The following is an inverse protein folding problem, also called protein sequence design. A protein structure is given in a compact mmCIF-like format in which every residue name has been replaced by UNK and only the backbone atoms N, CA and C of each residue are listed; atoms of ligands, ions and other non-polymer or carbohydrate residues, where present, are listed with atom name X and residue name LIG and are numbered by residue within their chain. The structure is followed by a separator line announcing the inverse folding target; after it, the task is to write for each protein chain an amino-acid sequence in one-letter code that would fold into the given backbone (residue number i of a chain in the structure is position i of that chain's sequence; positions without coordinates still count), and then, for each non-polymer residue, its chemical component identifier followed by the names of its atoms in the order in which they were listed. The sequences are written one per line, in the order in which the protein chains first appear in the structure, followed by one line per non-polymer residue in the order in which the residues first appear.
data_IF_123548980428
#
_entry.id   IF_123548980428
#
_cell.length_a   1.000
_cell.length_b   1.000
_cell.length_c   1.000
_cell.angle_alpha   90.00
_cell.angle_beta   90.00
_cell.angle_gamma   90.00
#
_symmetry.space_group_name_H-M   'P 1'
#
loop_
_entity.id
_entity.type
_entity.pdbx_description
1 polymer ?
#
# COMPACT_ATOMS: atom_id res chain seq x y z
N UNK A 1 -31.92 -17.77 1.72
CA UNK A 1 -32.38 -18.32 0.27
C UNK A 1 -31.33 -19.07 0.05
N UNK A 2 -30.74 -19.93 -0.77
CA UNK A 2 -29.24 -20.64 -1.33
C UNK A 2 -28.40 -19.67 -1.80
N UNK A 3 -28.77 -18.63 -2.01
CA UNK A 3 -27.51 -17.92 -2.73
C UNK A 3 -27.08 -16.45 -1.42
N UNK A 4 -28.16 -16.73 -0.69
CA UNK A 4 -27.13 -15.69 0.49
C UNK A 4 -26.56 -17.07 1.16
N UNK A 5 -26.41 -17.98 1.36
CA UNK A 5 -25.63 -18.77 1.67
C UNK A 5 -24.78 -18.96 1.50
N UNK A 6 -24.57 -18.98 -0.32
CA UNK A 6 -23.76 -18.77 -1.01
C UNK A 6 -22.55 -17.60 -1.20
N UNK A 7 -23.17 -16.83 -0.88
CA UNK A 7 -22.52 -15.27 -0.57
C UNK A 7 -21.93 -15.24 1.17
N UNK A 8 -22.66 -15.63 1.97
CA UNK A 8 -21.87 -15.50 3.57
C UNK A 8 -20.27 -16.28 3.35
N UNK A 9 -20.89 -17.74 2.71
CA UNK A 9 -19.68 -18.59 2.77
C UNK A 9 -18.64 -18.12 1.80
N UNK A 10 -19.14 -17.51 1.11
CA UNK A 10 -17.98 -16.94 -0.48
C UNK A 10 -17.31 -15.78 1.01
N UNK A 11 -17.93 -15.02 1.34
CA UNK A 11 -17.21 -13.86 2.75
C UNK A 11 -16.29 -14.69 3.69
N UNK A 12 -16.83 -15.49 4.24
CA UNK A 12 -16.02 -16.30 4.53
C UNK A 12 -14.55 -16.75 4.86
N UNK A 13 -14.69 -17.11 3.25
CA UNK A 13 -13.86 -17.79 2.35
C UNK A 13 -12.68 -16.38 2.18
N UNK A 14 -13.05 -14.93 1.74
CA UNK A 14 -12.35 -14.07 1.97
C UNK A 14 -11.31 -13.62 3.35
N UNK A 15 -12.43 -13.78 4.23
CA UNK A 15 -11.64 -13.54 5.56
C UNK A 15 -10.79 -14.35 6.00
N UNK A 16 -11.22 -15.43 5.93
CA UNK A 16 -10.14 -16.50 6.33
C UNK A 16 -8.91 -16.52 5.70
N UNK A 17 -8.88 -16.28 3.87
CA UNK A 17 -7.63 -15.83 3.26
C UNK A 17 -7.12 -14.88 3.30
N UNK A 18 -7.61 -13.64 3.93
CA UNK A 18 -6.79 -12.59 4.18
C UNK A 18 -6.40 -12.38 5.71
N UNK A 19 -7.05 -13.23 6.52
CA UNK A 19 -6.33 -13.88 7.67
C UNK A 19 -4.84 -14.96 7.59
N UNK A 20 -5.38 -15.83 6.87
CA UNK A 20 -3.78 -16.47 6.63
C UNK A 20 -2.91 -15.96 5.73
N UNK A 21 -2.99 -15.08 4.73
CA UNK A 21 -2.17 -14.28 4.18
C UNK A 21 -1.47 -13.26 4.84
N UNK A 22 -2.10 -12.60 5.94
CA UNK A 22 -1.43 -11.82 7.16
C UNK A 22 -0.25 -12.81 7.79
N UNK A 23 -0.59 -14.02 8.43
CA UNK A 23 -0.08 -14.79 9.75
C UNK A 23 1.17 -14.97 8.64
N UNK A 24 1.15 -15.60 7.19
CA UNK A 24 1.79 -15.73 6.50
C UNK A 24 2.68 -14.86 5.84
N UNK A 25 2.43 -13.76 5.91
CA UNK A 25 3.55 -12.46 5.87
C UNK A 25 3.17 -11.99 7.52
N UNK A 26 3.54 -12.01 8.31
CA UNK A 26 4.23 -12.03 9.90
C UNK A 26 5.18 -12.70 9.63
N UNK A 27 4.92 -14.00 9.72
CA UNK A 27 5.83 -15.30 9.82
C UNK A 27 7.32 -15.08 8.81
N UNK A 28 6.78 -14.57 7.61
CA UNK A 28 8.04 -14.70 6.03
C UNK A 28 8.92 -13.42 7.01
N UNK A 29 8.25 -11.90 7.23
CA UNK A 29 9.44 -10.95 7.38
C UNK A 29 9.37 -11.12 8.80
N UNK A 30 9.23 -11.88 10.11
CA UNK A 30 9.42 -11.96 11.18
C UNK A 30 11.20 -12.98 11.06
N UNK A 31 11.21 -14.50 10.29
CA UNK A 31 12.19 -14.79 9.85
C UNK A 31 12.79 -14.45 8.90
N UNK A 32 12.72 -13.49 8.11
CA UNK A 32 13.41 -12.73 7.09
C UNK A 32 14.87 -12.97 7.82
N UNK A 33 15.81 -13.69 6.67
CA UNK A 33 17.53 -13.45 7.07
C UNK A 33 17.83 -12.11 5.92
N UNK A 34 19.08 -12.03 6.29
CA UNK A 34 19.47 -11.35 5.16
C UNK A 34 20.67 -10.05 5.78
N UNK A 35 21.11 -8.67 5.10
CA UNK A 35 22.09 -7.84 5.66
C UNK A 35 21.13 -6.76 6.23
N UNK A 36 21.67 -6.23 6.93
CA UNK A 36 20.75 -5.26 8.10
C UNK A 36 21.18 -3.92 7.14
N UNK A 37 20.37 -2.97 6.69
CA UNK A 37 20.79 -2.26 6.00
C UNK A 37 19.81 -0.25 6.08
N UNK A 38 20.38 0.39 6.28
CA UNK A 38 19.28 1.54 6.75
C UNK A 38 18.86 2.00 5.32
N UNK A 39 17.58 2.72 5.49
CA UNK A 39 16.30 2.88 4.37
C UNK A 39 17.19 4.18 3.67
N UNK A 40 18.05 4.53 4.08
CA UNK A 40 18.94 6.16 3.66
C UNK A 40 19.99 5.36 2.44
N UNK A 41 20.54 4.11 2.89
CA UNK A 41 21.54 3.39 2.21
C UNK A 41 20.75 2.88 1.12
N UNK A 42 19.67 2.81 0.69
CA UNK A 42 18.64 1.61 -0.30
C UNK A 42 17.84 2.54 -1.31
N UNK A 43 17.43 3.70 -0.74
CA UNK A 43 16.83 5.06 -0.93
C UNK A 43 16.93 6.12 -1.20
N UNK A 44 16.67 7.21 -1.68
CA UNK A 44 16.41 8.55 -1.59
C UNK A 44 14.89 8.85 -1.09
N UNK A 45 15.28 9.33 0.23
CA UNK A 45 14.00 9.68 0.54
C UNK A 45 13.62 11.30 0.32
N UNK A 46 12.65 11.54 -0.71
CA UNK A 46 11.90 12.84 -0.92
C UNK A 46 11.05 13.39 -0.89
N UNK A 47 10.70 14.87 -0.07
CA UNK A 47 10.03 15.06 0.00
C UNK A 47 8.88 15.63 -1.09
N UNK A 48 7.46 15.49 -1.31
CA UNK A 48 7.26 15.56 -2.15
C UNK A 48 6.77 17.48 -2.15
N UNK A 49 6.04 17.68 -3.06
CA UNK A 49 5.60 19.67 -3.50
C UNK A 49 4.36 19.56 -2.73
N UNK A 50 4.50 20.50 -2.16
CA UNK A 50 2.95 21.18 -1.78
C UNK A 50 1.70 21.89 -3.08
N UNK A 51 1.03 21.66 -2.99
CA UNK A 51 0.01 22.38 -4.20
C UNK A 51 -1.49 22.85 -3.54
N UNK A 52 -1.87 23.78 -4.40
CA UNK A 52 -3.01 24.34 -3.37
C UNK A 52 -4.62 23.64 -3.71
N UNK A 53 -5.13 23.58 -2.93
CA UNK A 53 -6.31 22.95 -2.65
C UNK A 53 -7.41 23.61 -3.66
N UNK A 54 -7.11 25.01 -4.19
CA UNK A 54 -7.81 25.88 -5.60
C UNK A 54 -7.58 24.90 -6.84
N UNK A 55 -6.48 24.23 -6.88
CA UNK A 55 -6.02 23.31 -8.00
C UNK A 55 -6.06 22.59 -8.33
N UNK A 56 -6.54 21.73 -7.19
CA UNK A 56 -7.41 20.31 -7.30
C UNK A 56 -8.60 20.08 -8.37
N UNK A 57 -8.97 19.09 -8.82
CA UNK A 57 -10.28 18.96 -9.31
C UNK A 57 -10.49 17.11 -9.32
N UNK A 58 -11.35 17.40 -9.36
CA UNK A 58 -12.45 15.94 -9.33
C UNK A 58 -11.81 14.96 -10.59
N UNK A 59 -11.81 15.46 -11.78
CA UNK A 59 -11.61 14.93 -13.09
C UNK A 59 -9.81 15.54 -13.60
N UNK A 60 -8.84 15.37 -12.68
CA UNK A 60 -7.83 16.26 -13.09
C UNK A 60 -7.29 14.16 -13.52
N UNK A 61 -5.58 14.70 -14.63
CA UNK A 61 -5.27 13.15 -14.77
C UNK A 61 -4.57 12.62 -13.63
N UNK A 62 -4.46 12.60 -13.40
CA UNK A 62 -3.40 12.17 -11.82
C UNK A 62 -4.19 12.32 -10.46
N UNK A 63 -3.80 11.35 -9.65
CA UNK A 63 -4.52 11.56 -8.01
C UNK A 63 -3.08 12.32 -7.41
N UNK A 64 -3.74 13.06 -6.44
CA UNK A 64 -2.64 13.53 -5.65
C UNK A 64 -3.11 13.03 -4.45
N UNK A 65 -1.94 12.83 -3.62
CA UNK A 65 -1.34 11.83 -2.47
C UNK A 65 -0.31 13.07 -1.59
N UNK A 66 -1.18 13.22 -0.41
CA UNK A 66 -0.81 14.76 0.30
C UNK A 66 -1.39 14.07 2.20
N UNK A 67 -0.42 12.94 2.53
CA UNK A 67 -0.36 12.37 3.44
C UNK A 67 -1.67 11.85 4.03
N UNK A 68 -2.90 11.93 3.50
CA UNK A 68 -3.84 10.95 3.44
C UNK A 68 -3.78 9.19 2.87
N UNK A 69 -4.76 8.42 3.27
CA UNK A 69 -4.38 6.86 2.94
C UNK A 69 -5.55 7.06 1.47
N UNK A 70 -5.88 8.25 1.15
CA UNK A 70 -6.93 8.14 -0.15
C UNK A 70 -6.19 9.20 -0.94
N UNK A 71 -6.58 9.33 -2.04
CA UNK A 71 -6.54 10.86 -2.71
C UNK A 71 -6.95 12.14 -2.28
N UNK A 72 -6.58 12.95 -2.29
CA UNK A 72 -6.51 14.63 -1.53
C UNK A 72 -7.54 15.07 -2.60
N UNK A 73 -7.17 14.72 -4.39
CA UNK A 73 -8.14 15.06 -5.58
C UNK A 73 -7.11 14.66 -6.34
N UNK A 74 -7.54 15.20 -7.65
CA UNK A 74 -6.91 14.99 -8.90
C UNK A 74 -6.31 16.40 -9.23
N UNK A 75 -4.78 16.44 -10.20
CA UNK A 75 -4.53 17.54 -10.92
C UNK A 75 -4.00 17.01 -12.16
N UNK A 76 -4.02 17.79 -13.05
CA UNK A 76 -3.29 17.61 -14.40
C UNK A 76 -2.35 17.32 -14.86
N UNK A 77 -0.85 17.36 -13.87
CA UNK A 77 0.39 17.38 -14.09
C UNK A 77 0.71 16.25 -12.90
N UNK A 78 1.71 15.37 -13.15
CA UNK A 78 2.39 14.66 -11.79
C UNK A 78 4.13 15.19 -11.65
N UNK A 79 4.59 15.08 -10.61
CA UNK A 79 6.03 14.71 -9.99
C UNK A 79 6.71 14.16 -9.31
N UNK A 80 5.93 12.31 -9.71
CA UNK A 80 5.94 11.02 -9.01
C UNK A 80 6.28 10.05 -10.13
N UNK A 81 6.53 9.38 -10.39
CA UNK A 81 6.45 8.33 -11.48
C UNK A 81 5.70 7.43 -11.24
N UNK A 82 4.91 6.49 -11.92
CA UNK A 82 4.74 4.83 -11.29
C UNK A 82 5.70 3.99 -10.68
N UNK A 83 4.86 2.96 -9.67
CA UNK A 83 5.97 1.60 -9.43
C UNK A 83 6.76 2.71 -8.02
N UNK A 84 6.22 3.42 -7.31
CA UNK A 84 6.74 3.98 -6.31
C UNK A 84 6.00 4.41 -4.97
N UNK A 85 7.13 3.78 -3.77
CA UNK A 85 6.20 3.72 -2.47
C UNK A 85 6.68 5.19 -2.16
N UNK A 86 5.07 5.88 -1.26
CA UNK A 86 5.23 6.42 -0.65
C UNK A 86 4.36 6.49 1.15
N UNK A 87 5.18 7.27 1.60
CA UNK A 87 4.82 7.41 3.16
C UNK A 87 4.04 8.43 3.83
N UNK A 88 3.18 8.52 4.11
CA UNK A 88 2.37 9.95 5.11
C UNK A 88 3.67 10.32 5.76
N UNK A 89 3.77 11.44 5.72
CA UNK A 89 4.69 12.46 6.77
C UNK A 89 3.88 12.44 7.86
N UNK A 90 2.72 13.38 8.23
CA UNK A 90 2.24 13.83 8.62
C UNK A 90 0.25 13.47 9.03
N UNK A 91 -0.52 14.08 9.85
CA UNK A 91 -1.59 13.60 10.52
C UNK A 91 -2.03 12.14 10.73
N UNK A 92 -3.39 12.00 10.75
CA UNK A 92 -3.97 10.94 11.21
C UNK A 92 -3.04 9.92 10.42
N UNK A 93 -2.48 9.64 9.44
CA UNK A 93 -1.95 8.50 8.87
C UNK A 93 -0.80 8.28 8.86
N UNK A 94 -0.43 9.21 9.22
CA UNK A 94 1.32 9.55 9.51
C UNK A 94 2.11 8.49 9.58
N UNK A 95 2.84 7.97 9.22
CA UNK A 95 3.62 6.36 8.33
C UNK A 95 2.76 5.35 7.80
N UNK A 96 1.91 5.79 7.15
CA UNK A 96 1.14 4.72 6.03
C UNK A 96 2.12 4.80 5.08
N UNK A 97 2.26 3.18 4.26
CA UNK A 97 2.90 2.69 3.40
C UNK A 97 2.20 2.52 2.54
N UNK A 98 2.30 3.44 1.05
CA UNK A 98 2.06 3.04 -0.13
C UNK A 98 2.32 2.79 -1.21
N UNK A 99 1.73 1.25 -2.51
CA UNK A 99 2.29 1.94 -3.12
C UNK A 99 1.92 2.50 -4.53
N UNK A 100 2.38 3.12 -5.35
CA UNK A 100 1.51 3.80 -6.60
C UNK A 100 2.04 2.94 -7.82
N UNK A 101 1.38 2.39 -8.36
CA UNK A 101 1.45 1.33 -9.94
C UNK A 101 1.30 2.43 -10.83
N UNK A 102 0.81 4.04 -10.53
CA UNK A 102 0.39 4.78 -11.84
C UNK A 102 1.11 6.23 -11.89
N UNK A 103 1.02 7.06 -12.11
CA UNK A 103 2.25 8.40 -12.28
C UNK A 103 1.17 9.35 -11.04
N UNK A 104 1.79 10.03 -10.43
CA UNK A 104 0.78 10.65 -9.27
C UNK A 104 1.24 11.94 -8.44
N UNK A 105 0.73 12.82 -8.11
CA UNK A 105 1.42 14.50 -7.53
C UNK A 105 1.67 13.86 -6.53
N UNK A 106 2.91 13.96 -5.63
CA UNK A 106 3.48 13.67 -4.29
C UNK A 106 3.30 14.70 -3.65
N UNK A 107 1.89 15.46 -2.94
CA UNK A 107 2.20 16.71 -1.70
C UNK A 107 3.32 16.38 -1.05
N UNK A 108 3.00 17.65 -0.37
CA UNK A 108 3.81 18.47 0.82
C UNK A 108 4.27 17.51 2.07
N UNK A 109 2.94 16.67 2.30
CA UNK A 109 2.69 16.00 3.62
C UNK A 109 2.93 14.31 3.19
N UNK A 110 4.00 14.27 2.26
CA UNK A 110 4.38 12.73 1.88
C UNK A 110 5.75 12.70 1.02
N UNK A 111 6.10 11.71 1.62
CA UNK A 111 7.18 11.39 0.99
C UNK A 111 7.54 10.34 0.22
N UNK A 112 8.37 10.62 -0.83
CA UNK A 112 8.29 9.13 -1.90
C UNK A 112 10.35 8.40 -1.49
N UNK A 113 10.03 7.16 -2.23
CA UNK A 113 11.50 6.57 -2.29
C UNK A 113 11.99 6.07 -3.54
N UNK A 114 12.94 6.86 -3.64
CA UNK A 114 13.57 6.28 -4.81
C UNK A 114 14.94 5.78 -4.84
N UNK A 115 14.76 4.06 -5.10
CA UNK A 115 15.86 3.61 -5.32
C UNK A 115 17.16 3.71 -5.32
N UNK A 116 18.23 3.59 -5.01
CA UNK A 116 19.19 4.22 -5.81
C UNK A 116 20.12 2.72 -6.34
N UNK A 117 20.71 3.32 -7.69
CA UNK A 117 21.20 2.43 -8.61
C UNK A 117 22.00 1.39 -8.14
N UNK A 118 22.57 1.43 -6.60
CA UNK A 118 23.42 0.47 -6.32
C UNK A 118 23.04 -0.57 -5.58
N UNK A 119 21.46 0.06 -5.02
CA UNK A 119 21.08 -1.18 -4.08
C UNK A 119 20.56 -2.63 -4.64
N UNK A 120 20.70 -3.49 -3.91
CA UNK A 120 20.46 -4.27 -4.45
C UNK A 120 18.95 -5.21 -3.91
N UNK A 121 17.62 -4.25 -4.23
CA UNK A 121 16.72 -4.02 -3.46
C UNK A 121 15.59 -3.94 -4.46
N UNK A 122 14.06 -4.72 -4.79
CA UNK A 122 13.20 -4.21 -6.07
C UNK A 122 12.30 -3.57 -5.04
N UNK A 123 12.03 -2.19 -5.65
CA UNK A 123 10.82 -1.83 -5.10
C UNK A 123 9.78 -2.32 -4.13
N UNK A 124 9.02 -3.25 -5.33
CA UNK A 124 8.05 -4.38 -4.38
C UNK A 124 8.20 -4.98 -3.00
N UNK A 125 9.39 -5.09 -3.37
CA UNK A 125 10.03 -6.55 -1.51
C UNK A 125 10.18 -5.46 -1.14
N UNK A 126 10.88 -3.99 -0.73
CA UNK A 126 10.87 -2.67 -0.01
C UNK A 126 9.51 -2.42 0.32
N UNK A 127 8.07 -2.11 -0.68
CA UNK A 127 7.18 -1.89 -0.30
C UNK A 127 6.46 -3.08 0.67
N UNK A 128 6.99 -3.98 0.51
CA UNK A 128 6.34 -5.43 1.41
C UNK A 128 6.84 -5.26 2.62
N UNK A 129 8.10 -5.11 2.61
CA UNK A 129 8.94 -5.04 3.88
C UNK A 129 8.63 -3.89 4.75
N UNK A 130 8.31 -2.84 4.03
CA UNK A 130 7.91 -1.38 4.92
C UNK A 130 6.40 -1.59 5.26
N UNK A 131 5.75 -1.89 4.45
CA UNK A 131 4.23 -2.29 4.99
C UNK A 131 4.14 -3.44 6.20
N UNK A 132 5.31 -4.07 6.36
CA UNK A 132 5.32 -5.56 7.37
C UNK A 132 5.85 -4.43 8.48
N UNK A 133 6.76 -3.60 8.62
CA UNK A 133 7.12 -2.35 9.73
C UNK A 133 6.24 -1.50 9.52
N UNK A 134 5.51 -0.98 9.19
CA UNK A 134 4.41 0.13 9.32
C UNK A 134 4.14 0.68 10.68
N UNK A 135 3.90 -0.15 11.71
CA UNK A 135 3.46 0.01 13.18
C UNK A 135 4.76 0.64 13.40
N UNK A 136 5.87 0.40 13.39
CA UNK A 136 7.29 0.55 13.52
C UNK A 136 7.36 2.18 13.17
N UNK A 137 6.97 2.23 11.75
CA UNK A 137 7.33 3.65 11.23
C UNK A 137 6.20 4.58 11.52
N UNK A 138 5.12 3.90 11.95
CA UNK A 138 4.34 4.71 12.67
C UNK A 138 4.67 5.07 13.63
N UNK A 139 5.35 4.31 15.17
CA UNK A 139 5.75 5.01 16.03
C UNK A 139 6.57 6.06 16.27
N UNK A 140 7.61 6.55 15.22
CA UNK A 140 8.46 7.38 15.01
C UNK A 140 7.67 8.76 14.74
N UNK A 141 6.25 8.92 14.57
CA UNK A 141 5.93 10.02 14.53
C UNK A 141 5.98 10.54 16.31
N UNK A 142 6.09 11.97 15.80
CA UNK A 142 6.69 12.94 16.78
C UNK A 142 5.91 14.00 17.18
N UNK A 143 5.51 15.44 18.15
CA UNK A 143 4.34 16.13 18.43
C UNK A 143 3.12 15.52 18.67
N UNK A 144 2.43 16.17 19.44
CA UNK A 144 0.86 16.01 20.62
C UNK A 144 -0.34 17.04 19.69
N UNK A 145 -0.05 17.40 18.45
CA UNK A 145 -1.24 18.12 18.01
C UNK A 145 -1.37 17.47 16.67
N UNK A 146 -0.80 17.42 15.67
CA UNK A 146 -0.56 17.15 14.18
C UNK A 146 1.11 16.57 13.88
N UNK A 147 1.10 15.41 14.31
CA UNK A 147 2.09 14.35 14.79
C UNK A 147 2.75 14.14 13.40
N UNK A 148 4.15 14.33 12.80
CA UNK A 148 4.77 14.11 11.89
C UNK A 148 5.77 12.82 12.11
N UNK A 149 6.82 12.16 10.96
CA UNK A 149 7.23 11.73 10.85
C UNK A 149 8.90 12.72 10.43
N UNK A 150 10.00 12.65 11.00
CA UNK A 150 11.10 13.66 10.88
C UNK A 150 11.80 12.40 9.28
N UNK A 151 12.35 13.29 8.51
CA UNK A 151 12.77 12.24 7.31
C UNK A 151 14.17 11.08 7.94
N UNK A 152 14.88 12.15 9.07
CA UNK A 152 15.80 11.91 9.73
C UNK A 152 15.73 10.67 10.51
N UNK A 153 14.61 10.48 10.98
CA UNK A 153 14.30 9.49 11.99
C UNK A 153 13.73 8.07 11.25
N UNK A 154 12.92 8.48 9.40
CA UNK A 154 12.28 7.54 8.50
C UNK A 154 13.92 6.75 7.80
N UNK A 155 14.95 7.62 7.56
CA UNK A 155 16.27 7.19 7.23
C UNK A 155 16.59 5.91 7.91
N UNK A 156 16.88 6.16 8.96
CA UNK A 156 17.19 4.97 10.19
C UNK A 156 16.85 3.81 9.95
N UNK A 157 15.56 3.87 9.13
CA UNK A 157 14.68 2.78 9.30
C UNK A 157 15.35 1.64 8.79
N UNK A 158 15.64 0.21 9.81
CA UNK A 158 16.78 -1.10 9.38
C UNK A 158 15.91 -1.40 8.48
N UNK A 159 16.07 -1.97 6.98
CA UNK A 159 15.66 -2.64 6.54
C UNK A 159 16.83 -3.91 6.43
N UNK A 160 16.04 -5.88 6.19
CA UNK A 160 16.77 -6.70 5.93
C UNK A 160 16.44 -6.85 5.04
N UNK A 161 17.57 -6.73 3.80
CA UNK A 161 17.96 -7.45 2.28
C UNK A 161 18.16 -8.55 1.45
N UNK A 162 17.64 -9.61 1.60
CA UNK A 162 17.94 -11.19 1.28
C UNK A 162 18.43 -11.04 -0.06
N UNK A 163 19.15 -12.37 -0.44
CA UNK A 163 19.55 -12.08 -2.13
C UNK A 163 17.95 -11.75 -2.94
N UNK A 164 18.44 -11.10 -4.28
CA UNK A 164 17.24 -10.72 -5.48
C UNK A 164 16.03 -11.83 -5.69
N UNK A 165 16.98 -13.07 -5.57
CA UNK A 165 16.00 -14.68 -6.00
C UNK A 165 15.19 -14.80 -4.96
N UNK A 166 15.24 -14.42 -3.42
CA UNK A 166 14.59 -15.24 -2.25
C UNK A 166 13.31 -13.48 -2.34
N UNK A 167 13.80 -12.12 -2.72
CA UNK A 167 12.78 -11.29 -3.05
C UNK A 167 12.27 -11.65 -3.83
N UNK A 168 12.09 -12.02 -5.13
CA UNK A 168 11.20 -12.78 -6.31
C UNK A 168 10.39 -13.71 -5.45
N UNK A 169 10.86 -14.57 -4.86
CA UNK A 169 10.07 -15.38 -4.18
C UNK A 169 9.32 -14.96 -3.12
N UNK A 170 9.61 -14.16 -2.67
CA UNK A 170 8.69 -13.80 -1.10
C UNK A 170 7.42 -12.52 -2.58
N UNK A 171 7.84 -11.90 -3.19
CA UNK A 171 7.06 -11.24 -3.73
C UNK A 171 6.00 -12.21 -4.72
N UNK A 172 6.80 -13.23 -5.34
CA UNK A 172 5.75 -14.10 -6.02
C UNK A 172 4.61 -14.94 -5.05
N UNK A 173 4.82 -14.74 -4.06
CA UNK A 173 4.27 -16.00 -2.89
C UNK A 173 2.85 -14.65 -2.68
N UNK A 174 3.36 -13.60 -2.30
CA UNK A 174 2.62 -12.98 -1.84
C UNK A 174 1.23 -11.95 -2.73
N UNK A 175 2.17 -11.99 -3.98
CA UNK A 175 1.06 -11.76 -5.18
C UNK A 175 -0.07 -13.13 -5.92
N UNK A 176 0.77 -14.21 -5.50
CA UNK A 176 -0.66 -14.99 -5.49
C UNK A 176 -1.89 -14.94 -4.34
N UNK A 177 -1.19 -14.99 -3.31
CA UNK A 177 -2.20 -14.68 -2.15
C UNK A 177 -3.00 -13.11 -2.48
N UNK A 178 -2.58 -12.66 -3.00
CA UNK A 178 -3.13 -11.53 -3.53
C UNK A 178 -4.41 -11.14 -4.13
N UNK A 179 -3.49 -11.96 -5.48
CA UNK A 179 -4.84 -12.56 -6.90
C UNK A 179 -6.26 -13.43 -6.32
N UNK A 180 -5.74 -14.77 -5.28
CA UNK A 180 -6.62 -15.57 -5.04
C UNK A 180 -7.69 -14.51 -4.39
N UNK A 181 -7.30 -14.08 -3.44
CA UNK A 181 -8.50 -13.01 -2.49
C UNK A 181 -9.42 -11.88 -3.70
N UNK A 182 -8.46 -11.35 -4.86
CA UNK A 182 -9.14 -10.71 -5.73
C UNK A 182 -10.08 -11.52 -6.15
N UNK A 183 -10.10 -12.19 -6.93
CA UNK A 183 -10.59 -13.55 -7.67
C UNK A 183 -11.92 -14.05 -6.79
N UNK A 184 -12.01 -14.18 -6.02
CA UNK A 184 -12.81 -14.16 -4.45
C UNK A 184 -13.59 -13.12 -4.24
N UNK A 185 -13.43 -11.98 -4.15
CA UNK A 185 -13.86 -10.59 -3.95
C UNK A 185 -14.92 -10.57 -5.67
N UNK A 186 -14.65 -10.44 -6.67
CA UNK A 186 -14.85 -10.98 -7.98
C UNK A 186 -16.21 -11.26 -7.81
N UNK A 187 -15.82 -12.65 -7.50
CA UNK A 187 -16.95 -14.11 -7.79
C UNK A 187 -18.14 -13.78 -6.90
N UNK A 188 -17.86 -13.33 -5.72
CA UNK A 188 -18.93 -12.45 -4.18
C UNK A 188 -19.81 -11.32 -5.25
N UNK A 189 -18.95 -10.35 -5.83
CA UNK A 189 -19.48 -9.37 -6.74
C UNK A 189 -20.90 -9.78 -7.78
N UNK A 190 -20.18 -11.08 -8.35
CA UNK A 190 -20.99 -11.73 -9.73
C UNK A 190 -22.31 -12.17 -9.10
N UNK A 191 -22.20 -13.03 -7.72
CA UNK A 191 -23.32 -13.51 -6.80
C UNK A 191 -24.01 -12.61 -6.03
N UNK A 192 -23.87 -11.21 -6.35
CA UNK A 192 -24.45 -10.20 -5.90
C UNK A 192 -25.29 -9.51 -7.03
N UNK A 193 -24.56 -9.62 -7.88
CA UNK A 193 -25.29 -8.79 -8.92
C UNK A 193 -26.81 -10.02 -9.63
N UNK A 194 -26.45 -11.01 -9.70
CA UNK A 194 -27.07 -12.06 -9.91
C UNK A 194 -28.59 -12.20 -8.82
N UNK A 195 -28.00 -11.93 -7.84
CA UNK A 195 -29.13 -11.63 -6.24
C UNK A 195 -30.04 -10.73 -6.97
N UNK A 196 -29.68 -9.84 -7.33
CA UNK A 196 -30.20 -8.57 -7.62
C UNK A 196 -31.22 -8.88 -8.76
N UNK A 197 -30.57 -9.58 -9.70
CA UNK A 197 -31.79 -9.89 -11.45
C UNK A 197 -32.65 -10.66 -10.85
N UNK A 198 -32.24 -11.67 -10.18
CA UNK A 198 -33.40 -12.78 -9.23
C UNK A 198 -34.39 -11.71 -8.94
N UNK A 199 -34.19 -11.18 -7.76
CA UNK A 199 -35.06 -10.53 -7.15
C UNK A 199 -35.67 -9.18 -8.21
N UNK A 200 -35.11 -8.44 -9.52
CA UNK A 200 -35.95 -7.41 -9.93
C UNK A 200 -37.14 -8.25 -10.84
N UNK A 201 -36.92 -9.94 -11.57
CA UNK A 201 -37.61 -10.56 -12.21
C UNK A 201 -38.55 -11.00 -11.57
N UNK A 202 -39.12 -11.16 -9.73
CA UNK A 202 -39.72 -11.74 -8.99
C UNK A 202 -40.67 -10.78 -8.96
N UNK A 203 -40.73 -9.42 -9.04
CA UNK A 203 -41.38 -8.09 -8.35
C UNK A 203 -41.62 -7.69 -9.20
N UNK A 204 -41.82 -8.07 -11.08
CA UNK A 204 -42.59 -7.73 -12.13
C UNK A 204 -43.54 -8.28 -11.97
#
# INVERSE_FOLDING_TARGET
MLIDERIATQNKIIEDLKKLKSAIYQNLFFHLQGDKVPLSELAEIIKGQQINGSELSENGKYYVMNGGITPSGYYDNYNTEADTISISEGGNSCGYVQYNSSDFWSGGHCYTLRIKPTALISTPFLFHFLKWKEPDIMALRSGSGLPNIQKKDLSKVCIIVPTLDEQQQLIALLSTFQMKIENEEIFTSNLNKQKQHLLSQMFI
#
